data_IF_195802217827
#
_entry.id   IF_195802217827
#
_cell.length_a   1.000
_cell.length_b   1.000
_cell.length_c   1.000
_cell.angle_alpha   90.00
_cell.angle_beta   90.00
_cell.angle_gamma   90.00
#
_symmetry.space_group_name_H-M   'P 1'
#
loop_
_entity.id
_entity.type
_entity.pdbx_description
1 polymer ?
#
# COMPACT_ATOMS: atom_id res chain seq x y z
N UNK A 1 -7.77 7.67 2.12
CA UNK A 1 -8.35 8.54 3.53
C UNK A 1 -8.92 7.53 4.10
N UNK A 2 -9.25 7.91 5.79
CA UNK A 2 -9.98 7.38 6.54
C UNK A 2 -11.33 8.50 7.20
N UNK A 3 -12.19 7.59 7.21
CA UNK A 3 -12.92 8.12 7.83
C UNK A 3 -14.18 7.27 9.33
N UNK A 4 -14.44 8.58 10.31
CA UNK A 4 -15.03 7.85 11.33
C UNK A 4 -16.94 8.34 11.43
N UNK A 5 -17.41 7.29 11.11
CA UNK A 5 -18.81 7.14 10.99
C UNK A 5 -19.58 7.67 12.56
N UNK A 6 -19.76 8.71 13.19
CA UNK A 6 -20.89 9.03 14.22
C UNK A 6 -21.94 8.72 14.47
N UNK A 7 -22.83 8.99 13.02
CA UNK A 7 -23.67 8.07 12.95
C UNK A 7 -24.24 7.96 11.45
N UNK A 8 -25.73 7.50 11.05
CA UNK A 8 -26.03 7.10 9.42
C UNK A 8 -25.60 8.26 8.88
N UNK A 9 -25.42 9.92 9.10
CA UNK A 9 -24.99 10.96 8.28
C UNK A 9 -24.37 11.68 9.04
N UNK A 10 -23.17 11.19 9.89
CA UNK A 10 -22.42 12.42 9.57
C UNK A 10 -20.41 11.39 9.64
N UNK A 11 -19.66 12.45 8.75
CA UNK A 11 -18.60 11.11 8.50
C UNK A 11 -17.51 12.43 9.02
N UNK A 12 -16.37 11.72 9.63
CA UNK A 12 -15.36 12.83 10.00
C UNK A 12 -14.59 12.22 9.17
N UNK A 13 -13.89 13.35 8.47
CA UNK A 13 -12.26 12.81 8.08
C UNK A 13 -11.08 12.64 8.81
N UNK A 14 -10.58 12.31 9.04
CA UNK A 14 -9.08 11.33 10.33
C UNK A 14 -8.30 12.45 8.97
N UNK A 15 -7.46 13.14 10.24
CA UNK A 15 -6.15 14.16 9.34
C UNK A 15 -5.12 12.89 9.31
N UNK A 16 -4.33 12.30 8.07
CA UNK A 16 -3.33 11.87 7.94
C UNK A 16 -1.91 12.64 8.87
N UNK A 17 -1.61 11.57 9.79
CA UNK A 17 0.04 12.18 10.49
C UNK A 17 1.03 11.19 9.73
N UNK A 18 2.21 11.18 9.56
CA UNK A 18 3.44 11.01 9.19
C UNK A 18 3.50 9.74 10.48
N UNK A 19 4.06 9.26 10.46
CA UNK A 19 4.76 8.00 11.72
C UNK A 19 5.91 8.79 12.56
N UNK A 20 6.36 9.20 12.00
CA UNK A 20 7.13 9.74 13.39
C UNK A 20 6.69 11.01 13.95
N UNK A 21 5.48 11.72 13.96
CA UNK A 21 4.90 12.38 14.38
C UNK A 21 4.00 11.93 15.21
N UNK A 22 3.40 10.66 15.09
CA UNK A 22 2.28 10.25 15.73
C UNK A 22 2.64 9.28 16.67
N UNK A 23 4.18 8.34 16.74
CA UNK A 23 4.57 7.64 17.48
C UNK A 23 4.93 7.87 18.56
N UNK A 24 5.09 9.17 19.05
CA UNK A 24 5.60 9.71 20.57
C UNK A 24 4.07 9.63 20.93
N UNK A 25 3.16 10.26 20.32
CA UNK A 25 1.29 10.17 21.08
C UNK A 25 1.18 9.04 21.00
N UNK A 26 1.15 7.92 20.54
CA UNK A 26 0.66 6.83 20.68
C UNK A 26 0.91 6.44 21.83
N UNK A 27 2.14 6.72 22.62
CA UNK A 27 2.85 6.19 24.47
C UNK A 27 2.05 6.85 25.47
N UNK A 28 1.35 8.16 25.05
CA UNK A 28 0.45 8.75 25.49
C UNK A 28 -0.84 7.69 26.10
N UNK A 29 -1.26 7.88 27.17
CA UNK A 29 -2.57 7.11 27.91
C UNK A 29 -3.68 8.13 27.01
N UNK A 30 -3.84 9.22 26.12
CA UNK A 30 -4.66 9.92 25.87
C UNK A 30 -6.02 9.00 25.16
N UNK A 31 -7.37 8.83 25.67
CA UNK A 31 -8.61 8.23 25.47
C UNK A 31 -8.82 9.07 25.06
N UNK A 32 -10.02 8.52 23.99
CA UNK A 32 -11.07 9.65 23.48
C UNK A 32 -11.43 9.69 21.65
N UNK A 33 -12.19 10.34 20.65
CA UNK A 33 -12.67 10.30 19.85
C UNK A 33 -11.58 10.30 18.85
N UNK A 34 -11.10 9.47 17.91
CA UNK A 34 -9.65 9.07 17.34
C UNK A 34 -9.75 10.59 15.80
N UNK A 35 -8.55 11.10 15.37
CA UNK A 35 -8.50 12.46 14.87
C UNK A 35 -8.52 12.59 13.91
N UNK A 36 -6.82 11.62 14.75
CA UNK A 36 -5.77 11.07 13.59
C UNK A 36 -5.65 9.91 13.09
N UNK A 37 -5.00 9.69 12.16
CA UNK A 37 -4.76 8.03 11.74
C UNK A 37 -3.11 8.30 10.77
N UNK A 38 -2.12 6.91 11.45
CA UNK A 38 -0.77 6.50 10.43
C UNK A 38 -1.14 5.28 9.88
N UNK A 39 -0.53 4.94 8.88
CA UNK A 39 -0.36 3.29 8.07
C UNK A 39 1.18 3.07 8.30
N UNK A 40 1.61 2.16 9.16
CA UNK A 40 2.84 2.05 9.12
C UNK A 40 2.94 0.50 9.69
N UNK A 41 4.23 -0.31 9.66
CA UNK A 41 4.17 -1.42 9.83
C UNK A 41 3.13 -1.91 9.55
N UNK A 42 2.68 -1.81 8.46
CA UNK A 42 1.45 -2.68 8.16
C UNK A 42 -0.26 -2.43 8.83
N UNK A 43 0.18 -1.95 9.38
CA UNK A 43 -0.87 -1.41 10.77
C UNK A 43 -1.39 -0.36 10.82
N UNK A 44 -2.29 0.05 11.19
CA UNK A 44 -3.04 1.17 11.35
C UNK A 44 -3.56 1.68 12.25
N UNK A 45 -2.40 3.09 12.45
CA UNK A 45 -2.57 3.63 14.04
C UNK A 45 -3.40 4.77 14.05
N UNK A 46 -4.15 4.52 15.23
CA UNK A 46 -5.55 6.00 15.79
C UNK A 46 -5.03 6.55 16.75
N UNK A 47 -5.13 7.96 17.10
CA UNK A 47 -4.79 8.58 17.97
C UNK A 47 -5.78 9.92 17.78
N UNK A 48 -6.40 10.05 19.12
CA UNK A 48 -6.05 9.18 20.53
C UNK A 48 -6.65 8.12 20.92
N UNK A 49 -6.54 7.07 21.75
CA UNK A 49 -6.30 5.71 21.77
C UNK A 49 -8.32 5.57 21.81
N UNK A 50 -8.98 5.23 21.18
CA UNK A 50 -10.21 4.76 21.07
C UNK A 50 -10.82 4.49 22.42
N UNK A 51 -11.80 5.53 22.97
CA UNK A 51 -12.20 5.33 24.39
C UNK A 51 -13.59 4.14 24.02
N UNK A 52 -13.92 4.07 22.56
CA UNK A 52 -15.31 3.14 22.25
C UNK A 52 -15.17 2.19 20.95
N UNK A 53 -15.98 1.51 20.65
CA UNK A 53 -16.14 1.36 18.89
C UNK A 53 -16.44 2.03 18.20
N UNK A 54 -15.59 2.46 17.10
CA UNK A 54 -16.03 3.52 16.66
C UNK A 54 -16.40 2.49 15.13
N UNK A 55 -17.05 3.00 13.96
CA UNK A 55 -17.19 2.40 12.73
C UNK A 55 -16.20 3.40 12.04
N UNK A 56 -15.58 2.67 11.08
CA UNK A 56 -14.39 3.62 10.60
C UNK A 56 -14.54 3.07 8.90
N UNK A 57 -14.66 4.44 7.72
CA UNK A 57 -14.40 4.13 6.56
C UNK A 57 -13.55 3.97 5.97
N UNK A 58 -12.67 3.13 5.56
CA UNK A 58 -11.52 3.40 4.71
C UNK A 58 -11.69 3.46 3.19
N UNK A 59 -11.06 5.06 2.55
CA UNK A 59 -11.44 4.83 1.30
C UNK A 59 -9.77 4.67 0.60
N UNK A 60 -9.32 3.64 0.03
CA UNK A 60 -8.17 3.46 -0.44
C UNK A 60 -8.52 3.68 -1.93
N UNK A 61 -8.27 5.05 -2.26
CA UNK A 61 -7.82 5.10 -3.44
C UNK A 61 -6.73 4.62 -4.15
N UNK A 62 -6.68 4.52 -5.64
CA UNK A 62 -4.95 4.08 -6.05
C UNK A 62 -4.02 5.54 -5.30
N UNK A 63 -2.97 4.74 -4.99
CA UNK A 63 -1.88 5.65 -4.59
C UNK A 63 -1.11 6.42 -5.81
N UNK A 64 -1.08 7.52 -6.39
CA UNK A 64 -0.33 7.76 -6.84
C UNK A 64 1.21 7.96 -6.14
N UNK A 65 2.06 6.96 -6.96
CA UNK A 65 3.58 6.60 -6.66
C UNK A 65 3.97 8.31 -6.76
N UNK A 66 4.95 8.57 -5.96
CA UNK A 66 6.27 9.32 -6.01
C UNK A 66 6.91 9.95 -7.05
N UNK A 67 7.19 10.49 -7.33
CA UNK A 67 8.45 10.91 -8.63
C UNK A 67 9.29 10.28 -7.78
N UNK A 68 10.33 9.57 -9.22
CA UNK A 68 11.66 8.51 -8.33
C UNK A 68 13.03 10.04 -8.65
N UNK A 69 13.04 10.43 -6.97
CA UNK A 69 14.24 11.41 -7.27
C UNK A 69 15.58 10.67 -7.19
N UNK A 70 16.09 9.90 -6.46
CA UNK A 70 17.14 8.46 -6.73
C UNK A 70 17.04 7.41 -6.63
N UNK A 71 17.99 6.89 -7.65
CA UNK A 71 18.33 5.57 -7.74
C UNK A 71 18.49 4.27 -6.45
N UNK A 72 19.15 5.09 -5.06
CA UNK A 72 19.32 4.56 -4.04
C UNK A 72 17.92 4.49 -3.28
N UNK A 73 16.94 5.13 -3.52
CA UNK A 73 15.36 5.41 -2.94
C UNK A 73 14.96 3.62 -2.85
N UNK A 74 14.42 3.40 -1.73
CA UNK A 74 13.02 2.44 -1.15
C UNK A 74 12.06 2.75 -2.37
N UNK A 75 11.57 2.93 -3.55
CA UNK A 75 10.78 3.04 -4.47
C UNK A 75 10.05 2.08 -4.66
N UNK A 76 8.35 2.28 -4.48
CA UNK A 76 7.66 0.67 -4.55
C UNK A 76 8.02 -0.14 -6.26
N UNK A 77 8.67 0.77 -7.22
CA UNK A 77 9.08 0.61 -8.60
C UNK A 77 10.33 -0.51 -8.40
N UNK A 78 11.10 -0.20 -7.34
CA UNK A 78 12.61 -0.71 -7.08
C UNK A 78 11.99 -2.37 -6.07
N UNK A 79 10.88 -2.20 -5.24
CA UNK A 79 11.01 -2.89 -4.19
C UNK A 79 9.86 -4.16 -4.98
N UNK A 80 8.81 -3.30 -5.48
CA UNK A 80 8.21 -4.35 -5.60
C UNK A 80 7.74 -4.94 -7.14
N UNK A 81 8.32 -3.95 -7.74
CA UNK A 81 8.06 -4.01 -9.24
C UNK A 81 9.33 -4.35 -10.35
N UNK A 82 10.30 -4.76 -9.54
CA UNK A 82 11.64 -4.21 -10.25
C UNK A 82 11.93 -6.12 -11.10
N UNK A 83 11.00 -6.56 -10.61
CA UNK A 83 11.28 -8.44 -11.19
C UNK A 83 10.49 -8.27 -12.47
N UNK A 84 9.77 -7.58 -12.89
CA UNK A 84 8.68 -7.38 -13.57
C UNK A 84 8.88 -6.69 -14.72
N UNK A 85 9.53 -5.43 -14.56
CA UNK A 85 10.04 -4.38 -15.03
C UNK A 85 11.32 -4.62 -15.57
N UNK A 86 12.17 -5.54 -15.21
CA UNK A 86 13.29 -6.28 -15.58
C UNK A 86 12.92 -7.25 -16.46
N UNK A 87 12.26 -8.24 -16.52
CA UNK A 87 11.49 -8.86 -17.35
C UNK A 87 11.19 -8.63 -18.73
N UNK A 88 10.37 -7.60 -18.55
CA UNK A 88 9.85 -7.06 -20.02
C UNK A 88 10.80 -5.78 -20.57
N UNK A 89 12.24 -5.38 -20.19
CA UNK A 89 12.97 -4.99 -20.89
C UNK A 89 14.01 -6.06 -21.22
N UNK A 90 14.13 -6.97 -20.69
CA UNK A 90 14.64 -8.03 -21.31
C UNK A 90 14.04 -8.63 -22.57
N UNK A 91 12.62 -9.30 -22.33
CA UNK A 91 12.01 -9.19 -24.10
C UNK A 91 12.22 -8.39 -24.86
N UNK A 92 12.01 -6.76 -24.72
CA UNK A 92 12.23 -5.69 -25.49
C UNK A 92 13.93 -5.69 -26.19
N UNK A 93 14.67 -6.20 -25.43
CA UNK A 93 16.33 -6.02 -25.80
C UNK A 93 16.48 -7.45 -26.29
N UNK A 94 16.23 -8.88 -26.35
CA UNK A 94 15.95 -9.99 -26.84
C UNK A 94 15.55 -9.67 -27.91
N UNK A 95 13.79 -9.58 -28.31
CA UNK A 95 13.17 -9.37 -29.41
C UNK A 95 14.05 -8.40 -30.39
N UNK A 96 14.36 -7.09 -29.85
CA UNK A 96 14.15 -6.00 -30.98
C UNK A 96 15.60 -5.90 -31.81
N UNK A 97 16.92 -6.21 -30.31
CA UNK A 97 18.30 -5.73 -30.77
C UNK A 97 18.96 -6.80 -30.87
N UNK A 98 18.66 -8.19 -29.99
CA UNK A 98 19.79 -9.32 -30.13
C UNK A 98 19.23 -10.16 -31.12
N UNK A 99 17.78 -10.16 -31.54
CA UNK A 99 16.64 -10.97 -31.97
C UNK A 99 16.78 -12.76 -31.70
N UNK A 100 16.78 -13.10 -30.66
CA UNK A 100 16.87 -14.17 -30.13
C UNK A 100 15.31 -14.48 -29.54
N UNK A 101 14.73 -15.21 -30.03
CA UNK A 101 13.33 -15.80 -29.77
C UNK A 101 13.56 -16.99 -29.04
N UNK A 102 14.55 -17.70 -28.71
CA UNK A 102 14.06 -18.36 -27.09
C UNK A 102 13.93 -17.58 -25.98
N UNK A 103 15.32 -16.69 -26.02
CA UNK A 103 15.68 -15.81 -25.00
C UNK A 103 14.69 -14.71 -24.78
N UNK A 104 13.92 -14.22 -26.06
CA UNK A 104 12.57 -13.52 -26.28
C UNK A 104 11.38 -13.93 -25.22
N UNK A 105 11.21 -15.77 -25.71
CA UNK A 105 10.04 -15.99 -25.01
C UNK A 105 10.39 -16.29 -23.50
N UNK A 106 11.51 -16.73 -23.11
CA UNK A 106 11.67 -16.91 -21.37
C UNK A 106 11.16 -16.08 -21.21
N UNK A 107 11.87 -14.75 -21.56
CA UNK A 107 11.85 -13.54 -20.68
C UNK A 107 9.89 -12.96 -20.35
N UNK A 108 9.52 -13.19 -22.04
CA UNK A 108 7.91 -12.77 -21.81
C UNK A 108 7.25 -14.07 -20.62
N UNK A 109 7.68 -15.14 -20.72
CA UNK A 109 7.13 -15.60 -20.24
C UNK A 109 7.38 -15.17 -18.17
N UNK A 110 8.88 -15.07 -17.73
CA UNK A 110 8.87 -14.68 -16.32
C UNK A 110 7.93 -13.26 -16.39
N UNK A 111 7.90 -12.56 -17.39
CA UNK A 111 6.81 -11.37 -16.92
C UNK A 111 5.25 -11.34 -16.58
N UNK A 112 4.64 -12.78 -17.48
CA UNK A 112 3.46 -12.78 -17.58
C UNK A 112 3.22 -13.33 -15.90
N UNK A 113 4.49 -14.18 -15.33
CA UNK A 113 4.13 -14.69 -13.98
C UNK A 113 4.35 -13.53 -13.31
N UNK A 114 5.34 -12.83 -13.71
CA UNK A 114 4.93 -11.62 -12.27
C UNK A 114 3.78 -10.35 -12.21
N UNK A 115 3.02 -10.43 -13.68
CA UNK A 115 2.04 -9.83 -13.70
C UNK A 115 1.13 -10.73 -13.43
N UNK A 116 0.85 -11.77 -13.48
CA UNK A 116 -0.18 -12.45 -12.87
C UNK A 116 -0.04 -11.91 -11.43
N UNK A 117 1.11 -12.72 -10.40
CA UNK A 117 1.10 -12.80 -8.95
C UNK A 117 0.76 -10.89 -8.61
N UNK A 118 1.05 -9.98 -9.29
CA UNK A 118 0.79 -8.54 -8.94
C UNK A 118 -0.65 -8.37 -8.57
N UNK A 119 -0.89 -8.67 -10.02
CA UNK A 119 -3.07 -9.14 -10.48
C UNK A 119 -3.69 -10.07 -9.10
N UNK A 120 -2.82 -10.88 -8.97
CA UNK A 120 -3.77 -11.55 -8.32
C UNK A 120 -3.28 -11.02 -6.50
N UNK A 121 -2.25 -10.55 -6.18
CA UNK A 121 -2.07 -9.85 -4.49
C UNK A 121 -3.07 -8.32 -4.76
N UNK A 122 -3.59 -7.77 -5.76
CA UNK A 122 -3.78 -6.75 -6.15
C UNK A 122 -5.76 -7.01 -6.04
N UNK A 123 -5.83 -8.21 -6.56
CA UNK A 123 -7.41 -8.86 -6.11
C UNK A 123 -7.62 -9.47 -4.81
N UNK A 124 -6.24 -10.15 -4.04
CA UNK A 124 -6.96 -10.26 -3.07
C UNK A 124 -6.65 -9.19 -2.06
N UNK A 125 -5.88 -8.32 -2.07
CA UNK A 125 -6.21 -6.53 -1.31
C UNK A 125 -7.57 -6.24 -1.65
N UNK A 126 -7.79 -6.68 -2.78
CA UNK A 126 -9.31 -5.72 -3.29
C UNK A 126 -10.37 -6.53 -2.40
N UNK A 127 -10.37 -7.75 -2.07
CA UNK A 127 -11.60 -8.82 -1.52
C UNK A 127 -11.28 -8.49 -0.18
N UNK A 128 -10.35 -8.21 0.62
CA UNK A 128 -10.18 -8.38 1.96
C UNK A 128 -10.34 -7.11 2.53
N UNK A 129 -12.03 -6.77 2.68
CA UNK A 129 -12.91 -5.87 3.57
C UNK A 129 -12.44 -6.04 4.79
N UNK A 130 -11.53 -6.99 5.32
CA UNK A 130 -11.94 -7.77 6.74
C UNK A 130 -10.90 -7.05 7.91
N UNK A 131 -10.92 -6.18 8.51
CA UNK A 131 -9.74 -5.53 9.18
C UNK A 131 -10.36 -6.44 10.58
N UNK A 132 -8.56 -6.72 10.97
CA UNK A 132 -9.24 -7.87 12.14
C UNK A 132 -7.89 -6.45 13.37
N UNK A 133 -9.12 -6.44 14.38
CA UNK A 133 -8.43 -5.97 15.63
C UNK A 133 -7.50 -6.54 16.26
N UNK A 134 -6.34 -6.01 16.58
CA UNK A 134 -4.92 -6.55 16.95
C UNK A 134 -5.60 -6.50 18.32
N UNK A 135 -5.42 -7.01 19.30
CA UNK A 135 -5.51 -7.14 20.64
C UNK A 135 -4.39 -6.97 20.89
N UNK A 136 -4.13 -5.69 22.01
CA UNK A 136 -2.87 -5.33 22.76
C UNK A 136 -3.09 -5.52 24.43
#
# INVERSE_FOLDING_TARGET
MCYLSSDQHHKFALECKDHVSLEPLLSSEQQGTPIYYSYFDRKLHFYPTPDRAYQIQLILSPLRLSEIESVDEEHPWFVHAFDLIKARAKYELYKNILKDPDCATAAYNDFNEQLHELRAETSQRHNVTRIIPTDF
#
